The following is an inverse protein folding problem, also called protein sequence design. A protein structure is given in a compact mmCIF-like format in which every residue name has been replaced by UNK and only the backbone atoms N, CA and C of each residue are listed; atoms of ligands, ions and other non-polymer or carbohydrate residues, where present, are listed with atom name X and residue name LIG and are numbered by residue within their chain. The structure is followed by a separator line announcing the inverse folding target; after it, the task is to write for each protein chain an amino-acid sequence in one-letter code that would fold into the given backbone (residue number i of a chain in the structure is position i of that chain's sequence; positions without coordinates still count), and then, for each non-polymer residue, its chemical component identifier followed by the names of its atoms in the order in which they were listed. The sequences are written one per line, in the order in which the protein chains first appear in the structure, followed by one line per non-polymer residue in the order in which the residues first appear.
data_IF_201371941676
#
_entry.id   IF_201371941676
#
_cell.length_a   1.000
_cell.length_b   1.000
_cell.length_c   1.000
_cell.angle_alpha   90.00
_cell.angle_beta   90.00
_cell.angle_gamma   90.00
#
_symmetry.space_group_name_H-M   'P 1'
#
loop_
_entity.id
_entity.type
_entity.pdbx_description
1 polymer ?
#
# COMPACT_ATOMS: atom_id res chain seq x y z
N UNK A 1 -29.56 32.15 -6.42
CA UNK A 1 -30.46 31.20 -5.28
C UNK A 1 -29.62 29.88 -4.65
N UNK A 2 -29.25 29.96 -3.46
CA UNK A 2 -28.64 29.13 -2.56
C UNK A 2 -29.37 29.05 -2.02
N UNK A 3 -30.02 27.65 -1.28
CA UNK A 3 -31.10 27.68 0.00
C UNK A 3 -29.79 27.52 1.03
N UNK A 4 -30.79 27.83 1.98
CA UNK A 4 -30.47 27.84 3.32
C UNK A 4 -30.10 25.82 3.74
N UNK A 5 -29.15 25.53 4.27
CA UNK A 5 -28.52 24.23 4.65
C UNK A 5 -27.48 23.54 3.94
N UNK A 6 -26.70 24.00 2.82
CA UNK A 6 -25.90 23.23 2.21
C UNK A 6 -24.53 22.99 3.51
N UNK A 7 -24.37 21.39 3.83
CA UNK A 7 -22.73 21.86 4.48
C UNK A 7 -22.03 22.29 3.76
N UNK A 8 -20.43 22.23 4.50
CA UNK A 8 -19.53 22.25 3.87
C UNK A 8 -18.79 21.55 2.58
N UNK A 9 -19.48 20.19 3.07
CA UNK A 9 -18.93 18.94 2.01
C UNK A 9 -19.81 18.88 0.62
N UNK A 10 -20.91 19.64 0.66
CA UNK A 10 -22.20 19.37 -0.66
C UNK A 10 -21.47 20.79 -1.64
N UNK A 11 -21.25 21.71 -0.42
CA UNK A 11 -20.30 23.03 -1.86
C UNK A 11 -18.91 22.76 -2.33
N UNK A 12 -18.17 21.76 -1.45
CA UNK A 12 -17.15 21.01 -2.32
C UNK A 12 -17.03 20.04 -3.19
N UNK A 13 -18.50 19.59 -3.34
CA UNK A 13 -18.97 18.60 -4.23
C UNK A 13 -18.84 19.08 -5.91
N UNK A 14 -19.26 20.20 -5.54
CA UNK A 14 -19.80 21.34 -6.69
C UNK A 14 -18.45 21.76 -7.34
N UNK A 15 -17.37 22.11 -6.30
CA UNK A 15 -16.12 22.68 -6.71
C UNK A 15 -15.36 21.96 -7.43
N UNK A 16 -15.82 20.52 -7.34
CA UNK A 16 -14.73 19.46 -7.46
C UNK A 16 -13.99 19.10 -8.69
N UNK A 17 -14.29 19.56 -9.85
CA UNK A 17 -13.95 19.54 -10.86
C UNK A 17 -12.31 19.52 -11.36
N UNK A 18 -11.63 21.12 -10.86
CA UNK A 18 -10.57 21.52 -11.48
C UNK A 18 -9.10 21.32 -9.88
N UNK A 19 -9.69 21.65 -9.02
CA UNK A 19 -8.48 21.82 -7.70
C UNK A 19 -8.42 21.14 -7.28
N UNK A 20 -6.87 21.18 -6.49
CA UNK A 20 -6.40 20.28 -5.40
C UNK A 20 -6.97 21.19 -3.69
N UNK A 21 -7.20 19.71 -3.11
CA UNK A 21 -7.89 20.06 -1.39
C UNK A 21 -7.47 21.44 -0.97
N UNK A 22 -6.25 21.66 -1.15
CA UNK A 22 -5.69 22.93 -0.70
C UNK A 22 -6.17 23.83 -0.97
N UNK A 23 -6.93 24.18 -2.10
CA UNK A 23 -7.28 25.20 -2.89
C UNK A 23 -8.46 25.35 -2.78
N UNK A 24 -8.97 23.81 -2.31
CA UNK A 24 -10.87 24.19 -2.43
C UNK A 24 -11.00 24.69 -0.98
N UNK A 25 -9.76 24.55 -0.32
CA UNK A 25 -10.23 24.70 1.72
C UNK A 25 -10.51 26.44 1.64
N UNK A 26 -9.04 26.98 0.95
CA UNK A 26 -8.99 28.49 0.92
C UNK A 26 -10.10 29.33 -0.05
N UNK A 27 -10.51 28.58 -1.24
CA UNK A 27 -12.07 29.15 -1.69
C UNK A 27 -13.07 29.08 -0.56
N UNK A 28 -13.17 27.96 -0.33
CA UNK A 28 -14.48 27.73 1.08
C UNK A 28 -13.88 28.98 2.07
N UNK A 29 -13.46 28.97 2.31
CA UNK A 29 -12.75 30.21 3.62
C UNK A 29 -12.81 31.57 3.05
N UNK A 30 -12.56 32.15 2.03
CA UNK A 30 -12.99 33.01 1.08
C UNK A 30 -14.23 33.39 1.12
N UNK A 31 -15.31 32.16 0.33
CA UNK A 31 -16.50 32.22 0.05
C UNK A 31 -17.03 32.48 1.41
N UNK A 32 -16.69 32.33 2.42
CA UNK A 32 -17.46 32.01 3.72
C UNK A 32 -17.26 33.41 4.36
N UNK A 33 -16.11 33.83 4.24
CA UNK A 33 -15.67 35.69 4.85
C UNK A 33 -16.31 36.84 3.71
N UNK A 34 -17.14 36.02 2.69
CA UNK A 34 -16.93 37.32 2.01
C UNK A 34 -18.83 36.85 2.10
N UNK A 35 -19.66 36.11 2.61
CA UNK A 35 -21.20 35.93 2.73
C UNK A 35 -21.58 35.90 4.19
N UNK A 36 -20.72 36.09 4.83
CA UNK A 36 -20.90 36.60 6.42
C UNK A 36 -21.48 35.12 7.71
N UNK A 37 -21.21 33.83 6.62
CA UNK A 37 -21.65 32.68 6.85
C UNK A 37 -20.14 32.02 8.02
N UNK A 38 -20.93 32.05 9.46
CA UNK A 38 -19.33 31.58 10.15
C UNK A 38 -19.08 30.24 10.21
N UNK A 39 -18.05 29.61 9.32
CA UNK A 39 -17.67 28.74 9.12
C UNK A 39 -16.49 28.41 10.64
N UNK A 40 -17.04 27.12 11.10
CA UNK A 40 -15.83 26.16 11.73
C UNK A 40 -14.86 27.00 12.06
N UNK A 41 -13.89 27.03 12.72
CA UNK A 41 -12.54 27.44 12.81
C UNK A 41 -12.04 26.36 12.20
N UNK A 42 -11.00 26.14 11.16
CA UNK A 42 -9.84 25.27 10.54
C UNK A 42 -9.65 24.17 11.66
N UNK A 43 -10.21 22.99 11.34
CA UNK A 43 -9.52 22.36 12.40
C UNK A 43 -7.81 22.20 12.99
N UNK A 44 -7.02 23.09 13.79
CA UNK A 44 -5.76 22.85 13.90
C UNK A 44 -5.41 21.44 13.60
N UNK A 45 -4.42 21.84 12.39
CA UNK A 45 -2.99 21.02 12.27
C UNK A 45 -3.88 19.33 11.52
N UNK A 46 -4.80 18.95 11.54
CA UNK A 46 -5.11 17.63 11.70
C UNK A 46 -5.18 17.11 10.39
N UNK A 47 -5.43 17.64 8.77
CA UNK A 47 -5.63 17.63 7.69
C UNK A 47 -4.00 17.16 7.11
N UNK A 48 -3.09 17.82 7.13
CA UNK A 48 -2.12 17.89 6.28
C UNK A 48 -1.55 16.46 7.15
N UNK A 49 -2.05 15.95 8.00
CA UNK A 49 -1.49 14.44 8.64
C UNK A 49 -2.06 13.39 8.26
N UNK A 50 -3.29 13.63 7.81
CA UNK A 50 -4.36 12.51 6.94
C UNK A 50 -3.56 11.84 5.41
N UNK A 51 -2.86 12.86 4.72
CA UNK A 51 -2.96 12.17 3.08
C UNK A 51 -1.67 13.10 2.99
N UNK A 52 -1.05 11.98 2.05
CA UNK A 52 0.63 11.95 1.57
C UNK A 52 0.53 13.69 0.79
N UNK A 53 1.36 14.56 0.98
CA UNK A 53 0.97 16.00 -0.01
C UNK A 53 2.38 15.80 -1.34
N UNK A 54 2.78 14.23 -1.00
CA UNK A 54 3.97 14.16 -2.34
C UNK A 54 3.53 14.08 -3.67
N UNK A 55 3.61 14.59 -4.62
CA UNK A 55 3.92 14.66 -6.14
C UNK A 55 4.61 12.88 -6.46
N UNK A 56 3.06 12.33 -7.48
CA UNK A 56 3.64 10.88 -8.24
C UNK A 56 4.72 11.16 -8.42
N UNK A 57 6.04 9.96 -8.46
CA UNK A 57 7.10 9.73 -9.18
C UNK A 57 7.00 9.33 -10.56
N UNK A 58 7.76 10.26 -11.42
CA UNK A 58 7.99 10.33 -12.28
C UNK A 58 8.98 9.47 -13.04
N UNK A 59 9.58 9.19 -12.48
CA UNK A 59 10.89 8.02 -13.32
C UNK A 59 10.77 6.59 -12.42
N UNK A 60 11.39 5.61 -13.07
CA UNK A 60 11.98 4.43 -12.82
C UNK A 60 12.76 4.30 -11.33
N UNK A 61 12.95 5.14 -10.99
CA UNK A 61 14.09 5.13 -9.42
C UNK A 61 13.81 6.17 -8.63
N UNK A 62 12.64 5.07 -7.37
CA UNK A 62 12.17 5.97 -6.16
C UNK A 62 12.97 6.38 -5.46
N UNK A 63 12.85 7.73 -4.44
CA UNK A 63 13.86 8.06 -3.84
C UNK A 63 13.01 8.65 -2.56
N UNK A 64 12.76 8.55 -1.36
CA UNK A 64 11.83 8.92 -0.79
C UNK A 64 12.78 9.68 0.44
N UNK A 65 12.40 11.17 0.92
CA UNK A 65 13.20 11.14 1.63
C UNK A 65 13.36 10.91 3.19
N UNK A 66 11.88 11.01 3.58
CA UNK A 66 11.82 10.16 4.94
C UNK A 66 10.47 8.88 4.15
N UNK A 67 10.44 8.47 5.50
CA UNK A 67 9.59 7.21 5.38
C UNK A 67 7.79 8.52 6.13
N UNK A 68 6.78 8.05 5.29
CA UNK A 68 5.58 9.29 5.72
C UNK A 68 4.63 8.26 7.13
N UNK A 69 4.52 9.37 7.92
CA UNK A 69 3.98 8.94 9.09
C UNK A 69 2.31 9.95 9.51
N UNK A 70 1.70 9.87 8.75
CA UNK A 70 0.16 10.28 8.39
C UNK A 70 -0.92 9.61 8.47
N UNK A 71 -1.52 9.88 9.04
CA UNK A 71 -3.15 9.00 9.71
C UNK A 71 -2.25 8.06 10.54
N UNK A 72 -2.72 6.88 10.69
CA UNK A 72 -1.97 5.45 11.51
C UNK A 72 -1.22 5.15 10.95
N UNK A 73 0.13 5.49 10.16
CA UNK A 73 1.57 5.07 9.49
C UNK A 73 2.03 5.24 10.36
N UNK A 74 2.86 3.58 10.97
CA UNK A 74 4.05 4.11 12.09
C UNK A 74 5.12 3.01 11.41
N UNK A 75 6.42 2.66 11.65
CA UNK A 75 7.70 2.55 11.51
C UNK A 75 7.83 1.06 12.13
N UNK A 76 6.73 0.66 13.14
CA UNK A 76 6.79 -0.10 14.03
C UNK A 76 6.50 -1.66 13.65
N UNK A 77 5.89 -1.97 12.74
CA UNK A 77 5.75 -3.13 12.07
C UNK A 77 7.01 -3.62 11.38
N UNK A 78 7.82 -4.65 11.87
CA UNK A 78 8.80 -5.09 10.62
C UNK A 78 8.55 -5.37 9.57
N UNK A 79 9.62 -5.48 8.88
CA UNK A 79 9.50 -5.02 7.05
C UNK A 79 7.73 -4.90 6.68
N UNK A 80 7.64 -3.39 7.20
CA UNK A 80 6.64 -2.72 6.92
C UNK A 80 7.38 -1.78 5.49
N UNK A 81 6.95 -1.35 4.34
CA UNK A 81 7.21 -0.91 3.16
C UNK A 81 6.63 0.81 3.95
N UNK A 82 7.47 2.15 2.62
CA UNK A 82 6.70 3.43 3.14
C UNK A 82 5.38 3.71 2.84
N UNK A 83 5.10 4.08 3.18
CA UNK A 83 3.22 4.56 2.24
C UNK A 83 3.22 5.12 1.64
N UNK A 84 4.09 5.78 1.16
CA UNK A 84 4.66 6.47 -0.39
C UNK A 84 4.27 5.42 -1.41
N UNK A 85 5.06 4.04 -1.53
CA UNK A 85 4.95 3.43 -2.48
C UNK A 85 2.92 3.06 -2.51
N UNK A 86 2.58 2.61 -1.98
CA UNK A 86 1.27 2.20 -2.10
C UNK A 86 0.46 3.72 -2.76
N UNK A 87 0.42 4.20 -2.00
CA UNK A 87 0.21 5.92 -2.63
C UNK A 87 0.18 6.22 -4.18
N UNK A 88 1.44 6.31 -4.43
CA UNK A 88 1.80 5.94 -5.76
C UNK A 88 1.15 5.95 -6.66
N UNK A 89 1.47 4.06 -6.16
CA UNK A 89 0.46 3.05 -7.00
C UNK A 89 -0.91 2.81 -7.01
N UNK A 90 -1.80 3.11 -6.55
CA UNK A 90 -3.10 3.53 -5.98
C UNK A 90 -3.81 4.64 -6.88
N UNK A 91 -3.20 5.63 -6.33
CA UNK A 91 -3.45 7.09 -7.37
C UNK A 91 -3.08 7.10 -8.88
N UNK A 92 -2.32 6.32 -9.38
CA UNK A 92 -1.84 5.72 -10.85
C UNK A 92 -2.36 4.85 -10.95
N UNK A 93 -3.03 4.07 -10.75
CA UNK A 93 -3.71 2.46 -11.09
C UNK A 93 -5.11 2.61 -10.96
N UNK A 94 -5.47 3.05 -10.41
CA UNK A 94 -7.28 3.24 -9.88
C UNK A 94 -7.93 4.48 -9.23
N UNK A 95 -9.46 4.44 -9.83
CA UNK A 95 -10.07 5.26 -9.71
C UNK A 95 -10.63 5.18 -8.32
N UNK A 96 -11.39 6.56 -7.87
CA UNK A 96 -12.12 5.68 -6.51
C UNK A 96 -13.42 4.65 -6.46
N UNK A 97 -13.61 3.99 -5.59
CA UNK A 97 -14.35 2.69 -5.66
C UNK A 97 -13.97 1.59 -5.99
N UNK A 98 -12.72 1.85 -6.68
CA UNK A 98 -12.18 0.56 -7.24
C UNK A 98 -11.33 -0.54 -5.87
N UNK A 99 -11.25 -1.84 -5.99
CA UNK A 99 -11.13 -3.18 -5.14
C UNK A 99 -9.52 -2.67 -5.28
N UNK A 100 -9.13 -2.79 -4.39
CA UNK A 100 -7.52 -2.77 -3.82
C UNK A 100 -7.08 -3.91 -2.85
N UNK A 101 -6.25 -5.14 -3.53
CA UNK A 101 -5.99 -6.02 -2.88
C UNK A 101 -4.78 -6.24 -2.33
N UNK A 102 -4.09 -6.55 -0.98
CA UNK A 102 -3.09 -6.74 -0.33
C UNK A 102 -2.83 -8.34 0.13
N UNK A 103 -2.61 -9.04 -0.43
CA UNK A 103 -2.22 -10.49 0.58
C UNK A 103 -1.30 -11.04 1.24
N UNK A 104 -0.63 -9.85 1.70
CA UNK A 104 0.53 -9.51 2.52
C UNK A 104 0.31 -8.56 3.50
N UNK A 105 -0.89 -8.05 4.04
CA UNK A 105 -1.19 -7.39 4.55
C UNK A 105 0.21 -6.90 5.68
N UNK A 106 0.62 -7.81 6.35
CA UNK A 106 1.68 -7.61 7.45
C UNK A 106 1.07 -5.91 8.38
N UNK A 107 1.06 -4.95 8.52
CA UNK A 107 0.65 -3.74 9.12
C UNK A 107 0.03 -3.23 8.41
N UNK A 108 -0.63 -3.48 7.05
CA UNK A 108 -1.59 -2.73 6.44
C UNK A 108 -1.33 -1.54 6.14
N UNK A 109 -0.65 -1.66 5.58
CA UNK A 109 0.07 -0.09 4.80
C UNK A 109 -0.72 0.28 3.22
N UNK A 110 -0.77 -0.89 2.61
CA UNK A 110 -1.71 -0.67 1.54
C UNK A 110 -3.37 -0.42 1.58
N UNK A 111 -3.61 -1.15 2.51
CA UNK A 111 -5.57 -1.20 2.86
C UNK A 111 -5.48 0.14 3.48
N UNK A 112 -4.78 0.85 4.19
CA UNK A 112 -5.37 1.95 4.89
C UNK A 112 -4.82 3.36 4.15
N UNK A 113 -3.66 3.31 2.86
CA UNK A 113 -3.71 4.31 1.66
C UNK A 113 -4.84 4.14 0.73
N UNK A 114 -5.51 2.49 0.12
CA UNK A 114 -6.58 2.54 0.12
C UNK A 114 -7.88 3.37 0.75
N UNK A 115 -7.63 3.22 1.87
CA UNK A 115 -8.90 3.88 2.52
C UNK A 115 -8.99 5.44 2.20
N UNK A 116 -7.72 5.86 2.68
CA UNK A 116 -7.38 7.32 2.79
C UNK A 116 -7.49 7.78 1.53
N UNK A 117 -7.38 7.28 0.02
CA UNK A 117 -7.62 7.67 -0.74
C UNK A 117 -9.26 7.32 -1.44
N UNK A 118 -10.27 6.90 -0.46
CA UNK A 118 -11.40 6.44 -1.22
C UNK A 118 -11.68 5.52 -2.30
N UNK A 119 -10.96 4.30 -1.48
CA UNK A 119 -10.65 2.81 -2.50
C UNK A 119 -11.36 1.89 -1.68
N UNK A 120 -11.99 0.86 -2.10
CA UNK A 120 -12.15 -0.43 -1.55
C UNK A 120 -11.15 -1.29 -1.07
N UNK A 121 -10.91 -2.08 0.09
CA UNK A 121 -9.40 -2.72 0.24
C UNK A 121 -9.97 -4.15 0.97
N UNK A 122 -9.34 -5.17 0.34
CA UNK A 122 -9.21 -6.54 0.90
C UNK A 122 -8.00 -6.86 1.29
N UNK A 123 -7.50 -6.48 2.64
CA UNK A 123 -6.23 -7.00 3.19
C UNK A 123 -5.95 -8.66 3.83
N UNK A 124 -5.16 -9.25 3.45
CA UNK A 124 -5.21 -11.04 3.47
C UNK A 124 -3.81 -11.28 4.68
N UNK A 125 -3.40 -11.64 5.56
CA UNK A 125 -2.09 -12.13 6.11
C UNK A 125 -2.55 -13.70 6.42
N UNK A 126 -1.73 -14.43 6.78
CA UNK A 126 -1.68 -15.89 7.17
C UNK A 126 -1.24 -15.74 9.35
N UNK A 127 -0.61 -14.48 9.73
CA UNK A 127 -0.34 -14.06 10.88
C UNK A 127 -1.50 -13.68 11.29
N UNK A 128 -2.05 -14.34 12.79
CA UNK A 128 -2.92 -13.62 13.43
C UNK A 128 -2.12 -12.18 14.24
N UNK A 129 -0.98 -11.99 14.44
CA UNK A 129 -0.61 -11.09 14.94
C UNK A 129 -0.66 -9.97 13.51
N UNK A 130 -0.22 -9.84 12.05
CA UNK A 130 -0.92 -9.06 11.30
C UNK A 130 -1.83 -8.18 11.27
N UNK A 131 -2.90 -9.34 11.88
CA UNK A 131 -4.21 -9.15 11.61
C UNK A 131 -4.98 -8.54 12.55
N UNK A 132 -4.29 -8.66 14.19
CA UNK A 132 -4.20 -8.03 15.76
C UNK A 132 -3.73 -6.59 15.20
N UNK A 133 -2.55 -6.68 14.70
CA UNK A 133 -2.40 -4.84 14.55
C UNK A 133 -3.24 -4.23 13.73
N UNK A 134 -3.48 -4.85 12.52
CA UNK A 134 -4.55 -4.22 11.57
C UNK A 134 -5.46 -3.75 12.06
N UNK A 135 -6.28 -4.12 12.81
CA UNK A 135 -7.60 -4.08 13.35
C UNK A 135 -7.30 -3.15 14.19
N UNK A 136 -6.57 -3.18 14.90
CA UNK A 136 -6.23 -2.14 16.23
C UNK A 136 -6.06 -0.80 15.48
N UNK A 137 -5.11 -0.24 14.16
CA UNK A 137 -5.34 0.29 13.44
C UNK A 137 -6.52 0.81 12.66
N UNK A 138 -7.14 0.32 11.95
CA UNK A 138 -8.53 0.60 11.83
C UNK A 138 -9.22 1.00 12.90
N UNK A 139 -9.41 0.89 14.19
CA UNK A 139 -9.91 1.30 15.27
C UNK A 139 -9.55 2.49 15.77
N UNK A 140 -8.12 2.94 15.68
CA UNK A 140 -7.83 3.68 15.66
C UNK A 140 -7.50 4.79 14.83
N UNK A 141 -8.16 4.67 13.69
CA UNK A 141 -8.06 6.02 12.39
C UNK A 141 -9.86 6.51 12.08
N UNK A 142 -10.51 5.12 12.94
CA UNK A 142 -11.97 5.48 13.42
C UNK A 142 -12.06 6.47 14.37
N UNK A 143 -10.97 6.37 15.39
CA UNK A 143 -10.97 7.15 16.73
C UNK A 143 -10.34 8.24 16.04
N UNK A 144 -9.96 8.67 15.45
CA UNK A 144 -8.72 9.43 15.33
C UNK A 144 -9.29 10.79 14.13
N UNK A 145 -10.40 10.12 13.61
CA UNK A 145 -11.37 10.87 12.88
C UNK A 145 -11.44 12.49 12.94
N UNK A 146 -11.17 13.31 12.38
CA UNK A 146 -11.64 14.76 12.96
C UNK A 146 -12.83 14.55 13.30
N UNK A 147 -13.45 15.15 14.13
CA UNK A 147 -15.20 15.16 14.20
C UNK A 147 -15.80 16.10 13.19
N UNK A 148 -16.81 15.77 12.47
CA UNK A 148 -17.16 16.72 11.68
C UNK A 148 -16.74 16.16 9.78
N UNK A 149 -15.47 15.53 9.89
CA UNK A 149 -15.43 15.12 8.69
C UNK A 149 -15.45 13.90 8.39
N UNK A 150 -16.14 13.69 7.34
CA UNK A 150 -16.58 11.91 6.61
C UNK A 150 -15.07 11.52 6.74
N UNK A 151 -15.06 10.36 7.25
CA UNK A 151 -14.00 9.07 6.82
C UNK A 151 -14.77 8.33 5.67
N UNK A 152 -13.86 8.68 4.71
CA UNK A 152 -13.74 7.95 3.40
C UNK A 152 -14.75 6.56 3.36
N UNK A 153 -15.45 6.05 2.81
CA UNK A 153 -16.59 5.45 2.72
C UNK A 153 -16.25 4.06 2.69
N UNK A 154 -15.25 3.89 2.36
CA UNK A 154 -14.49 1.98 2.40
C UNK A 154 -13.50 1.75 3.56
N UNK A 155 -14.20 1.27 4.66
CA UNK A 155 -13.45 1.04 5.50
C UNK A 155 -12.52 -0.70 4.56
N UNK A 156 -11.33 -0.95 5.00
CA UNK A 156 -10.96 -2.23 4.92
C UNK A 156 -11.75 -3.38 5.71
N UNK A 157 -11.40 -4.29 4.71
CA UNK A 157 -11.95 -5.63 4.83
C UNK A 157 -10.76 -6.34 5.43
N UNK A 158 -10.76 -7.54 6.32
CA UNK A 158 -9.33 -7.82 6.57
C UNK A 158 -10.00 -9.71 6.88
N UNK A 159 -9.14 -10.18 6.33
CA UNK A 159 -9.02 -12.13 6.44
C UNK A 159 -7.64 -12.55 6.99
N UNK A 160 -7.84 -13.28 7.85
CA UNK A 160 -6.34 -14.49 7.84
C UNK A 160 -6.53 -15.60 7.11
N UNK A 161 -6.07 -15.84 6.30
CA UNK A 161 -6.31 -16.81 5.31
C UNK A 161 -4.50 -16.86 4.80
N UNK A 162 -4.65 -18.01 3.72
CA UNK A 162 -3.12 -18.51 3.17
C UNK A 162 -2.99 -17.24 2.01
N UNK A 163 -2.44 -17.01 1.21
CA UNK A 163 -2.13 -16.11 -0.27
C UNK A 163 -2.23 -16.66 -1.07
N UNK A 164 -2.52 -18.36 -0.87
CA UNK A 164 -2.21 -19.04 -1.84
C UNK A 164 -3.33 -19.31 -2.15
N UNK A 165 -4.69 -19.52 -1.35
CA UNK A 165 -5.95 -19.67 -1.09
C UNK A 165 -7.07 -18.95 -1.56
N UNK A 166 -7.13 -17.87 -2.63
CA UNK A 166 -8.35 -17.01 -2.83
C UNK A 166 -9.11 -17.28 -3.46
N UNK A 167 -9.43 -18.67 -2.99
CA UNK A 167 -10.85 -19.16 -3.24
C UNK A 167 -12.47 -18.69 -2.95
N UNK A 168 -12.29 -17.83 -2.10
CA UNK A 168 -13.21 -16.82 -1.31
C UNK A 168 -13.52 -15.15 -2.42
N UNK A 169 -12.56 -14.90 -2.83
CA UNK A 169 -12.78 -14.04 -4.30
C UNK A 169 -13.06 -14.53 -5.69
N UNK A 170 -14.12 -14.20 -5.80
CA UNK A 170 -14.54 -13.90 -7.17
C UNK A 170 -13.45 -14.00 -8.71
N UNK A 171 -13.70 -14.76 -9.40
CA UNK A 171 -12.34 -14.15 -10.46
C UNK A 171 -12.93 -13.15 -11.25
N UNK A 172 -11.94 -12.01 -11.12
CA UNK A 172 -11.73 -11.18 -12.01
C UNK A 172 -12.23 -10.10 -11.10
N UNK A 173 -12.22 -10.03 -10.34
CA UNK A 173 -13.54 -9.28 -8.93
C UNK A 173 -12.40 -7.93 -8.50
N UNK A 174 -11.00 -7.81 -8.76
CA UNK A 174 -10.44 -6.80 -8.27
C UNK A 174 -9.72 -6.00 -9.28
N UNK A 175 -9.38 -4.70 -8.78
CA UNK A 175 -8.61 -3.76 -9.95
C UNK A 175 -7.32 -3.91 -9.68
N UNK A 176 -6.43 -3.37 -8.82
CA UNK A 176 -5.03 -3.67 -8.39
C UNK A 176 -4.74 -4.59 -7.43
N UNK A 177 -4.12 -4.92 -7.57
CA UNK A 177 -2.93 -6.00 -6.50
C UNK A 177 -1.68 -5.07 -6.23
N UNK A 178 -1.75 -4.82 -4.67
CA UNK A 178 -0.37 -3.90 -4.58
C UNK A 178 0.17 -4.48 -2.67
N UNK A 179 1.00 -4.94 -3.22
CA UNK A 179 1.85 -5.98 -1.89
C UNK A 179 3.17 -5.79 -1.72
N UNK A 180 3.60 -6.40 -0.69
CA UNK A 180 5.00 -6.85 -0.62
C UNK A 180 5.15 -7.86 0.04
N UNK A 181 5.11 -9.16 -0.21
CA UNK A 181 5.64 -10.66 -0.01
C UNK A 181 6.83 -10.96 1.38
N UNK A 182 7.06 -11.58 1.64
CA UNK A 182 8.33 -12.05 2.56
C UNK A 182 9.22 -12.29 1.66
N UNK A 183 10.80 -11.14 2.44
CA UNK A 183 11.99 -11.59 1.57
C UNK A 183 12.62 -13.17 1.87
N UNK A 184 12.06 -14.30 2.04
CA UNK A 184 12.62 -15.54 2.15
C UNK A 184 12.37 -15.52 3.79
N UNK A 185 13.58 -15.92 4.36
CA UNK A 185 13.37 -16.07 5.86
C UNK A 185 13.93 -14.79 6.81
N UNK A 186 14.09 -13.65 5.95
CA UNK A 186 14.73 -12.69 6.25
C UNK A 186 14.25 -12.22 7.35
N UNK A 187 13.02 -12.28 7.42
CA UNK A 187 11.84 -11.97 8.82
C UNK A 187 11.00 -12.93 9.18
N UNK A 188 11.03 -13.54 10.10
CA UNK A 188 10.25 -14.94 10.18
C UNK A 188 8.89 -14.01 11.21
N UNK A 189 7.79 -14.21 10.40
CA UNK A 189 6.83 -13.26 10.78
C UNK A 189 5.55 -13.76 11.98
N UNK A 190 5.72 -15.48 12.34
CA UNK A 190 5.41 -15.62 12.75
C UNK A 190 5.69 -17.21 13.64
N UNK A 191 5.66 -17.66 14.71
CA UNK A 191 6.51 -18.94 15.25
C UNK A 191 6.00 -19.96 14.94
N UNK A 192 4.24 -20.29 14.47
CA UNK A 192 3.82 -21.26 14.96
C UNK A 192 2.97 -21.64 13.25
N UNK A 193 3.28 -21.00 12.29
CA UNK A 193 2.55 -21.27 10.80
C UNK A 193 3.18 -21.81 10.19
N UNK A 194 2.92 -22.78 9.84
CA UNK A 194 3.99 -24.14 8.66
C UNK A 194 3.71 -23.67 7.44
N UNK A 195 2.80 -22.86 7.63
CA UNK A 195 2.61 -22.48 5.45
C UNK A 195 2.95 -20.87 5.70
N UNK A 196 3.35 -20.29 6.33
CA UNK A 196 3.96 -19.08 6.60
C UNK A 196 5.36 -18.69 5.56
N UNK A 197 4.88 -18.43 3.90
CA UNK A 197 6.26 -18.01 3.27
C UNK A 197 7.91 -18.04 3.59
N UNK A 198 7.41 -17.18 4.87
CA UNK A 198 8.47 -16.59 5.66
C UNK A 198 9.64 -17.96 6.53
N UNK A 199 8.59 -19.15 6.76
CA UNK A 199 9.56 -19.89 7.27
C UNK A 199 10.23 -20.85 5.60
N UNK A 200 10.23 -20.43 4.80
CA UNK A 200 11.20 -21.19 3.48
C UNK A 200 12.86 -20.43 3.52
N UNK A 201 13.06 -21.64 3.86
CA UNK A 201 14.88 -20.88 3.67
C UNK A 201 15.19 -20.93 2.12
N UNK A 202 14.81 -22.04 1.12
CA UNK A 202 15.30 -22.51 0.00
C UNK A 202 14.67 -21.64 -1.15
N UNK A 203 15.58 -20.58 -1.76
CA UNK A 203 14.47 -19.52 -2.66
C UNK A 203 14.12 -20.20 -3.06
N UNK A 204 14.42 -21.16 -4.56
CA UNK A 204 13.50 -22.19 -5.39
C UNK A 204 12.04 -22.62 -4.79
N UNK A 205 12.21 -23.06 -3.54
CA UNK A 205 10.82 -23.60 -2.98
C UNK A 205 10.28 -22.48 -2.57
N UNK A 206 10.40 -21.38 -2.30
CA UNK A 206 9.69 -19.89 -1.96
C UNK A 206 9.29 -19.43 -3.28
N UNK A 207 10.21 -19.54 -4.29
CA UNK A 207 9.26 -19.13 -5.83
C UNK A 207 8.08 -20.12 -6.00
N UNK A 208 8.25 -21.04 -6.36
CA UNK A 208 7.73 -22.27 -6.16
C UNK A 208 6.01 -22.16 -5.52
N UNK A 209 6.27 -22.02 -4.10
CA UNK A 209 5.49 -21.32 -3.70
C UNK A 209 4.68 -20.03 -3.71
N UNK A 210 5.34 -18.72 -4.07
CA UNK A 210 4.81 -18.02 -4.42
C UNK A 210 4.17 -17.99 -5.89
N UNK A 211 4.25 -18.74 -6.68
CA UNK A 211 4.02 -19.18 -7.88
C UNK A 211 2.85 -19.66 -7.87
N UNK A 212 2.34 -19.91 -6.97
CA UNK A 212 0.42 -20.74 -6.51
C UNK A 212 0.28 -19.21 -5.99
N UNK A 213 0.54 -18.23 -5.38
CA UNK A 213 -0.45 -17.11 -5.07
C UNK A 213 -0.07 -16.07 -6.34
N UNK A 214 0.76 -16.03 -6.93
CA UNK A 214 0.79 -15.98 -8.49
C UNK A 214 -0.33 -15.87 -8.88
N UNK A 215 -0.96 -17.73 -9.43
CA UNK A 215 -1.94 -18.11 -10.08
C UNK A 215 -3.44 -17.58 -9.81
N UNK A 216 -3.23 -17.23 -8.12
CA UNK A 216 -4.15 -16.69 -7.65
C UNK A 216 -4.56 -15.22 -7.62
N UNK A 217 -3.53 -14.35 -7.48
CA UNK A 217 -3.98 -13.55 -7.81
C UNK A 217 -3.78 -12.74 -9.64
N UNK A 218 -3.84 -14.03 -11.09
CA UNK A 218 -3.74 -13.15 -11.68
C UNK A 218 -5.07 -13.88 -12.13
N UNK A 219 -5.94 -15.04 -11.35
CA UNK A 219 -6.96 -14.99 -11.50
C UNK A 219 -7.96 -14.39 -10.96
N UNK A 220 -7.85 -13.66 -9.67
CA UNK A 220 -8.75 -12.66 -9.40
C UNK A 220 -8.82 -11.55 -9.75
N UNK A 221 -7.22 -10.56 -10.20
CA UNK A 221 -7.31 -9.43 -10.94
C UNK A 221 -8.14 -9.55 -12.33
N UNK A 222 -8.50 -8.52 -12.22
CA UNK A 222 -9.61 -8.28 -13.65
C UNK A 222 -8.28 -7.93 -15.31
N UNK A 223 -9.10 -8.71 -16.49
CA UNK A 223 -8.13 -8.14 -16.98
C UNK A 223 -8.17 -6.32 -17.76
N UNK A 224 -7.11 -6.32 -18.06
CA UNK A 224 -6.05 -5.35 -18.42
C UNK A 224 -5.66 -4.29 -16.92
N UNK A 225 -5.97 -5.08 -16.08
CA UNK A 225 -5.39 -4.32 -14.56
C UNK A 225 -3.76 -4.97 -14.46
N UNK A 226 -3.51 -4.30 -13.02
CA UNK A 226 -2.28 -3.81 -12.74
C UNK A 226 -1.87 -5.17 -11.35
N UNK A 227 -0.90 -5.76 -11.16
CA UNK A 227 -0.57 -6.32 -10.25
C UNK A 227 1.01 -5.32 -9.89
N UNK A 228 0.90 -5.42 -8.92
CA UNK A 228 2.35 -4.56 -8.51
C UNK A 228 2.90 -5.26 -6.72
N UNK A 229 4.07 -5.66 -7.20
CA UNK A 229 4.83 -6.70 -6.39
C UNK A 229 5.86 -6.06 -5.82
N UNK A 230 6.09 -5.11 -4.64
CA UNK A 230 7.41 -4.50 -4.20
C UNK A 230 8.30 -6.19 -3.55
N UNK A 231 9.76 -6.09 -4.25
CA UNK A 231 10.48 -7.27 -3.36
C UNK A 231 11.99 -6.70 -3.08
N UNK A 232 12.74 -7.03 -2.41
CA UNK A 232 13.78 -6.89 -2.73
C UNK A 232 14.99 -8.18 -2.77
N UNK A 233 16.41 -8.01 -3.65
CA UNK A 233 16.93 -9.37 -3.31
C UNK A 233 17.81 -9.45 -1.96
N UNK A 234 18.19 -10.47 -1.83
CA UNK A 234 18.81 -11.07 0.29
C UNK A 234 20.07 -11.46 0.03
N UNK A 235 20.45 -12.06 1.06
CA UNK A 235 21.53 -12.98 1.26
C UNK A 235 21.32 -13.97 2.20
N UNK A 236 21.62 -15.16 1.80
CA UNK A 236 22.00 -15.99 2.90
C UNK A 236 23.67 -16.69 2.98
N UNK A 237 23.44 -17.38 4.06
CA UNK A 237 24.92 -17.67 4.12
C UNK A 237 26.07 -17.28 2.93
N UNK A 238 25.97 -15.70 3.04
CA UNK A 238 26.96 -15.25 2.15
C UNK A 238 26.63 -14.83 0.65
N UNK A 239 25.99 -16.35 0.30
CA UNK A 239 25.13 -15.92 -1.16
C UNK A 239 24.11 -14.81 -1.47
N UNK A 240 24.75 -14.80 -2.87
CA UNK A 240 23.65 -13.66 -3.09
C UNK A 240 22.01 -14.28 -3.94
N UNK A 241 20.93 -13.97 -3.42
CA UNK A 241 19.89 -14.43 -4.01
C UNK A 241 18.88 -12.97 -4.52
N UNK A 242 19.22 -13.52 -6.14
CA UNK A 242 18.70 -12.67 -7.00
C UNK A 242 16.95 -12.79 -6.54
N UNK A 243 16.09 -12.58 -5.44
CA UNK A 243 14.96 -12.93 -5.04
C UNK A 243 14.16 -12.23 -5.70
N UNK A 244 14.49 -10.70 -6.15
CA UNK A 244 13.48 -10.14 -6.93
C UNK A 244 13.23 -10.41 -8.14
N UNK A 245 14.58 -10.86 -8.77
CA UNK A 245 14.15 -11.13 -10.34
C UNK A 245 13.15 -13.04 -10.35
N UNK A 246 13.63 -13.47 -9.05
CA UNK A 246 12.79 -14.98 -9.05
C UNK A 246 11.67 -15.02 -9.30
N UNK A 247 11.36 -13.80 -8.16
CA UNK A 247 9.40 -13.60 -7.94
C UNK A 247 8.76 -12.87 -9.37
N UNK A 248 9.85 -11.95 -9.78
CA UNK A 248 9.61 -11.77 -11.54
C UNK A 248 8.91 -12.63 -12.46
N UNK A 249 10.10 -14.01 -12.37
CA UNK A 249 10.01 -14.64 -13.41
C UNK A 249 8.80 -15.45 -13.17
N UNK A 250 8.34 -16.00 -12.04
CA UNK A 250 7.15 -16.20 -11.59
C UNK A 250 5.78 -15.60 -11.73
N UNK A 251 5.77 -14.28 -11.62
CA UNK A 251 4.43 -12.93 -12.19
C UNK A 251 4.48 -13.69 -14.09
N UNK A 252 5.61 -13.70 -14.56
CA UNK A 252 5.82 -13.76 -16.24
C UNK A 252 5.45 -15.11 -16.73
N UNK A 253 5.91 -16.18 -16.04
CA UNK A 253 5.35 -17.60 -16.57
C UNK A 253 4.01 -17.62 -15.54
N UNK A 254 3.12 -17.25 -15.01
CA UNK A 254 1.69 -17.09 -14.74
C UNK A 254 0.78 -16.58 -15.88
N UNK A 255 1.38 -15.23 -16.46
CA UNK A 255 1.09 -15.10 -17.64
C UNK A 255 0.54 -13.03 -17.44
N UNK A 256 1.16 -12.52 -16.39
CA UNK A 256 1.09 -11.12 -16.38
C UNK A 256 2.27 -11.21 -17.81
N UNK A 257 1.88 -9.69 -17.99
CA UNK A 257 2.77 -9.16 -19.42
C UNK A 257 3.64 -7.86 -18.58
N UNK A 258 4.84 -7.65 -18.42
CA UNK A 258 5.68 -6.64 -17.97
C UNK A 258 5.53 -5.22 -18.08
N UNK A 259 5.06 -3.92 -17.18
CA UNK A 259 4.79 -2.69 -17.77
C UNK A 259 6.09 -1.91 -16.97
N UNK A 260 6.75 -2.21 -16.16
CA UNK A 260 7.41 -1.10 -15.68
C UNK A 260 8.05 -2.09 -14.52
N UNK A 261 9.50 -1.67 -14.56
CA UNK A 261 10.42 -2.30 -13.41
C UNK A 261 11.23 -1.05 -12.62
N UNK A 262 10.47 -0.92 -11.21
CA UNK A 262 10.76 0.23 -10.45
C UNK A 262 11.66 0.29 -9.39
N UNK A 263 13.02 0.91 -9.44
CA UNK A 263 14.17 0.29 -8.53
C UNK A 263 13.65 1.77 -7.52
N UNK A 264 12.86 0.66 -6.42
CA UNK A 264 13.00 1.89 -5.17
C UNK A 264 14.21 2.09 -4.21
N UNK A 265 14.89 2.72 -4.15
CA UNK A 265 16.31 3.30 -3.00
C UNK A 265 15.98 2.98 -1.38
N UNK A 266 16.97 2.31 -1.27
CA UNK A 266 16.54 2.38 0.73
C UNK A 266 16.67 3.44 1.22
N UNK A 267 15.66 3.73 2.43
CA UNK A 267 16.43 4.63 3.12
C UNK A 267 17.95 5.12 3.72
N UNK A 268 17.79 5.79 5.08
CA UNK A 268 19.21 5.50 5.57
C UNK A 268 19.11 4.19 6.18
N UNK A 269 20.50 3.48 6.07
CA UNK A 269 20.93 2.04 6.20
C UNK A 269 21.26 1.66 7.52
N UNK A 270 20.14 1.12 8.12
CA UNK A 270 19.89 0.64 8.85
C UNK A 270 21.02 -0.84 9.17
N UNK A 271 21.16 -1.24 7.61
CA UNK A 271 22.11 -2.76 7.18
C UNK A 271 23.48 -2.28 7.05
N UNK A 272 24.16 -0.66 6.49
CA UNK A 272 25.42 -0.53 7.22
C UNK A 272 26.47 -1.62 8.20
N UNK A 273 25.86 -1.90 9.06
CA UNK A 273 26.48 -2.30 10.33
C UNK A 273 26.56 -3.69 10.03
N UNK A 274 26.08 -4.40 8.98
CA UNK A 274 25.96 -5.50 8.51
C UNK A 274 26.94 -5.94 7.74
N UNK A 275 27.09 -4.92 7.00
CA UNK A 275 28.24 -4.77 5.48
C UNK A 275 29.61 -4.16 6.08
N UNK A 276 29.80 -3.95 7.64
CA UNK A 276 30.85 -3.59 7.55
C UNK A 276 32.59 -3.83 7.45
N UNK A 277 32.06 -5.43 7.31
CA UNK A 277 33.19 -6.33 6.96
C UNK A 277 33.23 -6.86 5.62
N UNK A 278 31.88 -6.65 5.36
CA UNK A 278 32.04 -8.00 4.07
C UNK A 278 32.64 -6.93 2.93
N UNK A 279 33.23 -8.20 1.75
CA UNK A 279 33.89 -7.47 0.49
C UNK A 279 32.96 -7.51 -0.71
N UNK A 280 31.63 -7.96 -0.06
CA UNK A 280 30.35 -7.56 -1.00
C UNK A 280 29.86 -6.37 -0.80
N UNK A 281 29.00 -6.03 -1.47
CA UNK A 281 28.19 -4.98 -2.36
C UNK A 281 27.13 -4.92 -1.50
N UNK A 282 26.56 -3.84 -0.49
CA UNK A 282 25.46 -3.96 0.04
C UNK A 282 23.96 -3.57 -0.76
N UNK A 283 22.85 -4.39 -0.57
CA UNK A 283 22.03 -4.01 -1.43
C UNK A 283 21.35 -2.88 -0.76
N UNK A 284 21.36 -2.00 -1.59
CA UNK A 284 20.74 -0.59 -1.49
C UNK A 284 19.24 0.09 -1.94
N UNK A 285 18.44 -1.32 -2.68
CA UNK A 285 17.54 -0.60 -2.93
C UNK A 285 16.63 -2.20 -3.23
N UNK A 286 15.50 -1.73 -3.21
CA UNK A 286 14.34 -2.98 -3.78
C UNK A 286 13.80 -2.78 -5.02
N UNK A 287 13.21 -3.57 -5.57
CA UNK A 287 12.01 -3.34 -6.76
C UNK A 287 10.91 -3.45 -6.51
N UNK A 288 10.15 -2.95 -7.60
CA UNK A 288 8.69 -2.79 -7.55
C UNK A 288 8.26 -3.18 -9.22
N UNK A 289 7.92 -4.31 -8.90
CA UNK A 289 7.21 -5.16 -10.15
C UNK A 289 5.79 -4.51 -10.82
N UNK A 290 5.78 -3.84 -11.93
CA UNK A 290 4.26 -3.16 -12.56
C UNK A 290 4.43 -4.55 -13.00
N UNK A 291 3.62 -5.21 -13.36
CA UNK A 291 2.45 -6.17 -14.19
C UNK A 291 1.56 -5.90 -14.76
N UNK A 292 1.19 -6.37 -15.74
CA UNK A 292 -0.46 -6.03 -16.56
C UNK A 292 -1.01 -7.44 -16.93
N UNK A 293 -2.12 -7.34 -16.09
CA UNK A 293 -3.12 -9.38 -16.79
C UNK A 293 -3.55 -8.72 -18.43
N UNK A 294 -3.25 -9.51 -19.01
CA UNK A 294 -3.61 -8.86 -20.57
C UNK A 294 -4.91 -9.32 -20.75
#
# INVERSE_FOLDING_TARGET
MYNEGLSSVEIARECFFLFTWSLVEKQIVKISEERGVAIAPPLKKSIKEWNSSDELQRTTVWKFGKRGTWAVHEGKYRGNYPPQVPNDIIRRYTSEGDLVLDPFLGGGTTVFESWLLNRKSIGIDISPHAISISKKRISEMEKKAPKGKLIPSFKPVIYQRDARDLGFLEKESTDLVCTQPPYLNAIKYTEYYPNDLSHIEDGKKFCQEFGKVAQELFRVLRKGKICAVQIGDTRKDGEFVPLGFMIFNELITTGFRPKNIITKLQYADKSKRFYRNLKELQIAHEYIFITKKP
#
